data_IF_220493636909
#
_entry.id   IF_220493636909
#
_cell.length_a   1.000
_cell.length_b   1.000
_cell.length_c   1.000
_cell.angle_alpha   90.00
_cell.angle_beta   90.00
_cell.angle_gamma   90.00
#
_symmetry.space_group_name_H-M   'P 1'
#
loop_
_entity.id
_entity.type
_entity.pdbx_description
1 polymer ?
#
# COMPACT_ATOMS: atom_id res chain seq x y z
N UNK A 1 5.89 10.94 8.65
CA UNK A 1 5.39 9.58 9.20
C UNK A 1 3.81 10.00 9.01
N UNK A 2 3.02 8.76 7.97
CA UNK A 2 2.13 8.89 7.76
C UNK A 2 1.64 7.66 8.18
N UNK A 3 0.85 7.68 9.82
CA UNK A 3 0.27 6.46 10.30
C UNK A 3 -0.90 6.17 9.57
N UNK A 4 -0.61 4.71 9.40
CA UNK A 4 -2.06 3.90 9.39
C UNK A 4 -3.30 4.46 9.98
N UNK A 5 -4.69 4.46 8.91
CA UNK A 5 -5.42 4.67 9.32
C UNK A 5 -5.67 3.92 10.87
N UNK A 6 -6.01 4.66 11.99
CA UNK A 6 -6.22 3.75 13.71
C UNK A 6 -7.27 3.10 13.22
N UNK A 7 -7.19 1.61 13.71
CA UNK A 7 -8.08 0.92 13.30
C UNK A 7 -9.02 1.52 14.78
N UNK A 8 -10.48 1.09 14.33
CA UNK A 8 -11.73 1.85 15.21
C UNK A 8 -12.04 0.53 16.61
N UNK A 9 -10.81 -0.75 16.43
CA UNK A 9 -11.06 -1.77 17.64
C UNK A 9 -9.36 -2.02 17.61
N UNK A 10 -9.92 -2.18 19.49
CA UNK A 10 -8.42 -2.52 20.01
C UNK A 10 -7.68 -3.55 19.32
N UNK A 11 -6.22 -3.79 19.55
CA UNK A 11 -5.53 -4.91 18.71
C UNK A 11 -5.21 -5.29 20.32
N UNK A 12 -6.05 -6.82 19.68
CA UNK A 12 -5.89 -8.03 21.11
C UNK A 12 -5.09 -9.57 20.36
N UNK A 13 -4.65 -9.87 21.48
CA UNK A 13 -3.68 -11.10 20.83
C UNK A 13 -4.43 -11.96 19.66
N UNK A 14 -5.89 -11.86 20.28
CA UNK A 14 -7.19 -12.90 19.19
C UNK A 14 -7.52 -12.19 18.22
N UNK A 15 -7.54 -11.08 17.82
CA UNK A 15 -7.55 -10.68 16.87
C UNK A 15 -6.48 -9.48 15.96
N UNK A 16 -4.95 -9.55 16.32
CA UNK A 16 -4.44 -9.09 15.70
C UNK A 16 -4.03 -9.10 14.55
N UNK A 17 -3.69 -10.18 14.12
CA UNK A 17 -3.56 -10.95 12.89
C UNK A 17 -4.80 -10.49 11.51
N UNK A 18 -6.05 -10.64 12.23
CA UNK A 18 -7.19 -10.38 11.55
C UNK A 18 -6.92 -8.99 10.78
N UNK A 19 -7.03 -7.82 12.10
CA UNK A 19 -6.77 -6.69 11.65
C UNK A 19 -5.72 -5.68 10.78
N UNK A 20 -4.45 -6.52 11.24
CA UNK A 20 -3.26 -6.01 10.78
C UNK A 20 -3.68 -6.65 8.54
N UNK A 21 -4.44 -7.69 8.73
CA UNK A 21 -4.66 -7.82 7.19
C UNK A 21 -5.74 -7.13 6.48
N UNK A 22 -6.89 -6.66 7.74
CA UNK A 22 -7.74 -6.05 7.03
C UNK A 22 -6.87 -4.73 6.50
N UNK A 23 -6.52 -4.18 7.61
CA UNK A 23 -5.38 -2.62 7.55
C UNK A 23 -4.70 -2.39 6.22
N UNK A 24 -3.40 -4.19 5.73
CA UNK A 24 -2.81 -3.83 4.63
C UNK A 24 -3.75 -3.97 3.34
N UNK A 25 -5.22 -4.81 3.34
CA UNK A 25 -5.58 -4.38 2.73
C UNK A 25 -6.61 -3.01 2.28
N UNK A 26 -6.81 -2.24 3.33
CA UNK A 26 -7.56 -1.13 3.00
C UNK A 26 -6.50 0.06 2.58
N UNK A 27 -5.41 0.17 2.97
CA UNK A 27 -4.20 0.69 2.60
C UNK A 27 -3.75 0.66 1.46
N UNK A 28 -3.42 -0.42 0.66
CA UNK A 28 -2.93 -0.81 -0.80
C UNK A 28 -4.53 -0.64 -1.52
N UNK A 29 -5.39 -0.56 -1.19
CA UNK A 29 -6.57 -0.22 -2.13
C UNK A 29 -7.07 1.32 -1.95
N UNK A 30 -6.35 2.16 -1.21
CA UNK A 30 -6.07 3.56 -0.98
C UNK A 30 -5.39 4.29 -1.86
N UNK A 31 -6.00 5.69 -2.48
CA UNK A 31 -5.01 6.44 -3.12
C UNK A 31 -3.82 6.82 -2.01
N UNK A 32 -3.76 6.72 -0.81
CA UNK A 32 -2.62 6.81 -0.11
C UNK A 32 -1.27 6.05 0.11
N UNK A 33 -1.97 4.58 -0.51
CA UNK A 33 -1.08 3.32 -0.47
C UNK A 33 -0.42 3.04 -2.03
N UNK A 34 -1.84 3.02 -2.91
CA UNK A 34 -1.67 2.91 -4.47
C UNK A 34 -2.37 3.26 -4.94
N UNK A 35 -2.17 4.09 -6.30
CA UNK A 35 -3.07 4.45 -7.46
C UNK A 35 -2.91 4.71 -8.56
N UNK A 36 -3.55 4.59 -9.56
CA UNK A 36 -2.88 5.00 -11.01
C UNK A 36 -3.28 6.08 -11.63
N UNK A 37 -2.04 6.57 -12.04
CA UNK A 37 -2.39 7.95 -12.03
C UNK A 37 -2.04 8.39 -13.83
N UNK A 38 -1.96 9.07 -14.71
CA UNK A 38 -1.83 8.93 -16.05
C UNK A 38 -0.69 7.73 -16.92
N UNK A 39 -1.41 6.66 -16.21
CA UNK A 39 -1.17 5.34 -16.75
C UNK A 39 0.29 5.17 -15.99
N UNK A 40 0.72 5.73 -14.54
CA UNK A 40 1.90 5.53 -13.94
C UNK A 40 1.17 4.88 -12.80
N UNK A 41 1.89 4.16 -12.20
CA UNK A 41 1.98 3.58 -10.60
C UNK A 41 2.16 4.52 -10.19
N UNK A 42 1.68 5.17 -8.72
CA UNK A 42 1.93 5.52 -7.76
C UNK A 42 1.79 5.22 -6.70
N UNK A 43 3.01 4.95 -5.78
CA UNK A 43 2.83 4.43 -4.32
C UNK A 43 3.13 5.29 -3.34
N UNK A 44 2.69 5.15 -1.87
CA UNK A 44 3.75 5.61 -0.96
C UNK A 44 5.06 5.31 -0.67
N UNK A 45 5.84 6.24 -0.67
CA UNK A 45 7.01 6.56 -0.16
C UNK A 45 7.45 5.35 0.66
N UNK A 46 6.90 5.14 1.33
CA UNK A 46 6.92 3.59 2.44
C UNK A 46 7.45 2.47 1.39
N UNK A 47 7.19 2.37 0.18
CA UNK A 47 7.55 1.20 -0.50
C UNK A 47 9.11 1.35 -0.83
N UNK A 48 9.13 2.69 -0.81
CA UNK A 48 10.69 3.22 -1.34
C UNK A 48 11.62 2.70 -0.01
N UNK A 49 11.37 3.38 0.96
CA UNK A 49 11.73 3.30 2.42
C UNK A 49 12.65 2.30 3.09
N UNK A 50 11.46 1.13 2.92
CA UNK A 50 11.19 -0.27 2.88
C UNK A 50 11.24 -1.02 2.47
N UNK A 51 11.56 -1.00 0.69
CA UNK A 51 11.89 -1.37 0.09
C UNK A 51 12.71 -3.18 0.43
N UNK A 52 12.93 -3.21 1.16
CA UNK A 52 13.60 -4.59 1.25
C UNK A 52 12.82 -5.64 1.98
N UNK A 53 11.88 -4.70 3.05
CA UNK A 53 10.09 -5.64 3.68
C UNK A 53 9.54 -5.85 2.63
N UNK A 54 9.71 -5.70 1.46
CA UNK A 54 8.52 -6.42 0.14
C UNK A 54 9.54 -6.28 -1.14
N UNK A 55 10.85 -7.74 -0.37
CA UNK A 55 11.43 -8.08 -1.44
C UNK A 55 12.25 -7.25 -2.29
N UNK A 56 12.57 -6.17 -1.81
CA UNK A 56 14.14 -5.50 -2.11
C UNK A 56 14.13 -5.04 -3.89
N UNK A 57 12.63 -5.11 -4.31
CA UNK A 57 13.09 -4.57 -5.54
C UNK A 57 11.24 -4.09 -5.79
N UNK A 58 11.25 -3.07 -7.28
CA UNK A 58 10.03 -2.33 -7.40
C UNK A 58 9.31 -3.89 -7.81
N UNK A 59 9.64 -4.69 -8.44
CA UNK A 59 8.75 -6.17 -8.78
C UNK A 59 8.27 -6.60 -7.52
N UNK A 60 9.12 -6.64 -6.23
CA UNK A 60 8.79 -7.10 -4.89
C UNK A 60 7.91 -6.36 -4.47
N UNK A 61 7.84 -4.94 -4.30
CA UNK A 61 6.96 -4.32 -3.93
C UNK A 61 5.36 -4.17 -5.05
N UNK A 62 5.43 -4.34 -6.41
CA UNK A 62 4.32 -4.69 -6.97
C UNK A 62 3.70 -6.48 -6.63
N UNK A 63 4.42 -7.34 -6.23
CA UNK A 63 4.05 -8.32 -5.99
C UNK A 63 3.03 -8.26 -4.63
N UNK A 64 3.79 -7.46 -3.74
CA UNK A 64 3.03 -7.36 -2.26
C UNK A 64 1.71 -6.38 -2.72
N UNK A 65 1.49 -5.45 -3.49
CA UNK A 65 0.04 -4.89 -4.08
C UNK A 65 -0.46 -5.66 -4.61
N UNK A 66 -0.37 -6.51 -5.39
CA UNK A 66 -1.22 -7.81 -6.03
C UNK A 66 -1.91 -8.88 -4.66
N UNK A 67 -1.22 -8.73 -3.38
CA UNK A 67 -1.67 -9.67 -2.69
C UNK A 67 -2.80 -8.58 -2.44
N UNK A 68 -3.08 -7.74 -2.14
CA UNK A 68 -3.63 -7.29 -1.33
C UNK A 68 -4.91 -6.09 -1.98
N UNK A 69 -3.95 -5.99 -3.11
CA UNK A 69 -5.40 -4.97 -4.15
C UNK A 69 -6.59 -6.03 -4.63
N UNK A 70 -8.09 -5.20 -4.67
CA UNK A 70 -8.97 -5.99 -4.50
C UNK A 70 -9.49 -5.63 -6.76
N UNK A 71 -10.32 -6.61 -6.77
CA UNK A 71 -10.69 -5.96 -8.16
C UNK A 71 -9.98 -5.36 -9.56
N UNK A 72 -10.67 -4.35 -9.63
CA UNK A 72 -9.69 -3.66 -10.99
C UNK A 72 -8.11 -3.04 -10.88
N UNK A 73 -7.35 -2.72 -9.60
CA UNK A 73 -6.29 -2.18 -9.33
C UNK A 73 -5.58 -3.82 -10.01
N UNK A 74 -6.07 -4.85 -9.09
CA UNK A 74 -5.25 -6.15 -9.82
C UNK A 74 -5.15 -6.29 -10.87
N UNK A 75 -6.02 -6.62 -11.96
CA UNK A 75 -5.97 -6.47 -12.79
C UNK A 75 -4.82 -5.53 -13.57
N UNK A 76 -4.65 -3.77 -13.50
CA UNK A 76 -3.99 -3.37 -13.99
C UNK A 76 -2.55 -3.93 -13.71
N UNK A 77 -2.26 -4.52 -12.14
CA UNK A 77 -1.31 -4.56 -11.55
C UNK A 77 -0.71 -6.40 -11.92
N UNK A 78 -1.62 -7.11 -12.73
CA UNK A 78 -0.76 -8.32 -13.00
C UNK A 78 0.00 -8.46 -14.35
N UNK A 79 -0.31 -7.38 -15.10
CA UNK A 79 1.05 -7.41 -16.42
C UNK A 79 1.82 -6.34 -16.44
N UNK A 80 2.01 -5.27 -15.03
CA UNK A 80 2.16 -4.14 -15.20
C UNK A 80 3.97 -4.14 -14.99
N UNK A 81 4.43 -3.63 -16.08
CA UNK A 81 6.12 -3.55 -15.85
C UNK A 81 6.61 -2.41 -16.09
N UNK A 82 7.03 -1.52 -15.57
CA UNK A 82 7.50 -0.21 -14.96
C UNK A 82 7.90 0.55 -13.73
N UNK A 83 8.47 1.96 -14.00
CA UNK A 83 8.89 2.00 -12.70
C UNK A 83 7.65 2.53 -11.94
N UNK A 84 7.82 2.42 -10.33
CA UNK A 84 6.61 3.05 -9.48
C UNK A 84 7.21 4.61 -9.27
N UNK A 85 5.98 5.32 -9.22
CA UNK A 85 6.39 7.05 -9.04
C UNK A 85 5.95 6.78 -7.30
N UNK A 86 7.29 7.39 -6.62
CA UNK A 86 6.52 7.15 -5.08
C UNK A 86 6.21 8.58 -4.67
N UNK A 87 5.12 9.11 -3.57
CA UNK A 87 4.33 10.11 -3.24
C UNK A 87 4.22 10.22 -2.20
N UNK A 88 4.68 11.48 -1.27
CA UNK A 88 4.60 11.04 0.37
C UNK A 88 2.85 12.03 0.40
N UNK A 89 2.50 11.67 1.42
CA UNK A 89 1.08 12.30 1.37
C UNK A 89 1.11 12.98 2.89
N UNK A 90 1.15 14.21 3.25
CA UNK A 90 1.80 15.21 4.67
C UNK A 90 0.28 15.65 4.56
N UNK A 91 -0.67 15.15 3.83
CA UNK A 91 -1.81 16.12 4.54
C UNK A 91 -2.81 15.40 6.15
N UNK A 92 -2.14 13.93 6.32
CA UNK A 92 -2.58 13.73 8.17
C UNK A 92 -2.22 14.01 8.91
N UNK A 93 -1.41 15.85 8.82
CA UNK A 93 -0.85 16.00 9.64
C UNK A 93 -0.98 17.61 9.25
N UNK A 94 -1.92 18.45 8.66
CA UNK A 94 -2.61 19.63 8.36
C UNK A 94 -3.32 20.00 9.17
N UNK A 95 -3.50 20.76 9.96
CA UNK A 95 -4.44 21.15 10.95
C UNK A 95 -6.21 21.62 9.94
#
# INVERSE_FOLDING_TARGET
IGCPNLAGRAYTRENLERLLEEGARDYVNHPRGAAWQDGRLRASSIYDWYQEDFGGTEAGVVGHLLRYARSEPALRLRGYVGPIDYDYDWSLNEP
#
